data_IF_300720323441
#
_entry.id   IF_300720323441
#
_cell.length_a   1.000
_cell.length_b   1.000
_cell.length_c   1.000
_cell.angle_alpha   90.00
_cell.angle_beta   90.00
_cell.angle_gamma   90.00
#
_symmetry.space_group_name_H-M   'P 1'
#
loop_
_entity.id
_entity.type
_entity.pdbx_description
1 polymer ?
#
# COMPACT_ATOMS: atom_id res chain seq x y z
N UNK A 1 13.02 30.65 -15.68
CA UNK A 1 12.99 29.60 -16.44
C UNK A 1 13.89 28.34 -14.99
N UNK A 2 12.93 28.67 -13.86
CA UNK A 2 12.97 27.81 -12.50
C UNK A 2 11.45 26.93 -12.07
N UNK A 3 10.16 27.56 -12.97
CA UNK A 3 9.20 26.49 -12.50
C UNK A 3 8.67 25.66 -13.46
N UNK A 4 9.38 25.82 -14.05
CA UNK A 4 8.56 24.16 -15.33
C UNK A 4 9.51 23.25 -15.10
N UNK A 5 11.02 22.95 -14.37
CA UNK A 5 11.69 22.08 -13.43
C UNK A 5 10.74 21.38 -12.40
N UNK A 6 10.38 22.41 -12.05
CA UNK A 6 9.68 22.10 -10.73
C UNK A 6 7.92 21.37 -11.23
N UNK A 7 7.73 21.57 -11.55
CA UNK A 7 6.25 21.22 -12.00
C UNK A 7 6.27 19.62 -12.89
N UNK A 8 7.15 19.69 -13.95
CA UNK A 8 7.80 18.33 -14.71
C UNK A 8 8.14 17.44 -13.86
N UNK A 9 9.04 17.29 -12.97
CA UNK A 9 9.72 16.54 -12.21
C UNK A 9 9.14 16.29 -10.94
N UNK A 10 8.35 17.27 -10.13
CA UNK A 10 8.21 16.73 -8.71
C UNK A 10 6.90 17.03 -8.67
N UNK A 11 6.07 16.97 -9.38
CA UNK A 11 4.43 16.36 -9.83
C UNK A 11 4.42 14.81 -9.84
N UNK A 12 4.98 14.44 -10.95
CA UNK A 12 5.00 13.11 -11.21
C UNK A 12 5.20 12.07 -10.48
N UNK A 13 6.60 12.65 -9.34
CA UNK A 13 6.81 11.82 -8.30
C UNK A 13 5.74 11.70 -6.91
N UNK A 14 5.20 12.89 -6.78
CA UNK A 14 4.55 12.84 -5.57
C UNK A 14 3.12 11.95 -6.18
N UNK A 15 2.51 12.21 -7.04
CA UNK A 15 1.82 11.07 -7.50
C UNK A 15 1.68 9.90 -7.81
N UNK A 16 3.28 9.68 -7.95
CA UNK A 16 3.49 7.93 -8.04
C UNK A 16 3.44 7.22 -6.50
N UNK A 17 4.04 8.47 -5.55
CA UNK A 17 4.22 7.92 -4.53
C UNK A 17 2.73 7.97 -3.29
N UNK A 18 2.16 8.88 -4.11
CA UNK A 18 0.51 8.76 -3.43
C UNK A 18 -0.12 7.52 -3.69
N UNK A 19 0.01 7.23 -4.85
CA UNK A 19 -0.69 6.25 -5.43
C UNK A 19 -0.05 4.63 -5.12
N UNK A 20 1.45 4.75 -4.29
CA UNK A 20 1.86 3.52 -4.15
C UNK A 20 1.52 3.44 -2.72
N UNK A 21 0.92 4.99 -1.65
CA UNK A 21 0.81 5.07 -0.47
C UNK A 21 -1.24 4.27 -0.87
N UNK A 22 -1.83 4.79 -1.10
CA UNK A 22 -2.99 4.03 -1.42
C UNK A 22 -3.44 2.80 -1.14
N UNK A 23 -2.61 2.25 -2.51
CA UNK A 23 -2.74 0.92 -2.88
C UNK A 23 -2.25 0.32 -1.80
N UNK A 24 -0.92 0.30 -1.09
CA UNK A 24 -0.76 -0.06 0.19
C UNK A 24 -1.40 -0.19 1.01
N UNK A 25 -2.03 0.85 1.83
CA UNK A 25 -3.40 1.08 2.92
C UNK A 25 -4.12 0.23 2.55
N UNK A 26 -4.90 0.10 1.04
CA UNK A 26 -5.79 -0.52 0.39
C UNK A 26 -5.48 -2.07 1.04
N UNK A 27 -4.34 -2.25 0.49
CA UNK A 27 -3.61 -3.76 0.95
C UNK A 27 -3.79 -4.52 2.13
N UNK A 28 -3.32 -3.59 3.26
CA UNK A 28 -3.42 -3.45 4.71
C UNK A 28 -5.04 -3.96 5.09
N UNK A 29 -5.68 -2.54 4.35
CA UNK A 29 -7.22 -2.90 5.04
C UNK A 29 -7.55 -4.21 4.25
N UNK A 30 -7.36 -4.86 3.24
CA UNK A 30 -7.92 -5.77 2.63
C UNK A 30 -7.39 -7.10 3.58
N UNK A 31 -6.09 -7.19 4.04
CA UNK A 31 -5.18 -8.16 4.69
C UNK A 31 -6.16 -8.08 6.02
N UNK A 32 -6.37 -7.06 6.49
CA UNK A 32 -6.56 -7.02 7.70
C UNK A 32 -8.14 -7.57 8.31
N UNK A 33 -9.06 -7.31 6.94
CA UNK A 33 -10.43 -8.23 6.75
C UNK A 33 -10.40 -9.26 6.79
N UNK A 34 -9.38 -9.51 6.10
CA UNK A 34 -9.51 -11.30 5.28
C UNK A 34 -7.86 -11.80 5.82
N UNK A 35 -7.48 -12.25 6.87
CA UNK A 35 -5.91 -12.67 7.12
C UNK A 35 -5.52 -13.76 6.60
N UNK A 36 -6.81 -14.66 6.06
CA UNK A 36 -6.44 -15.85 4.61
C UNK A 36 -5.99 -15.87 3.56
N UNK A 37 -6.41 -14.39 3.03
CA UNK A 37 -6.80 -14.55 1.27
C UNK A 37 -5.27 -14.46 0.52
N UNK A 38 -5.03 -15.36 -0.49
CA UNK A 38 -4.08 -15.20 -0.96
C UNK A 38 -3.74 -13.98 -1.73
N UNK A 39 -2.29 -13.83 -1.51
CA UNK A 39 -1.31 -12.64 -1.39
C UNK A 39 -1.34 -12.27 -2.73
N UNK A 40 -1.44 -13.23 -3.79
CA UNK A 40 -1.94 -13.10 -4.93
C UNK A 40 -3.70 -12.32 -5.22
N UNK A 41 -4.56 -12.29 -4.47
CA UNK A 41 -6.07 -11.83 -4.61
C UNK A 41 -6.00 -10.65 -4.14
N UNK A 42 -4.87 -10.17 -3.11
CA UNK A 42 -4.95 -9.01 -2.50
C UNK A 42 -4.15 -8.20 -3.20
N UNK A 43 -2.96 -8.54 -4.12
CA UNK A 43 -2.29 -7.70 -5.20
C UNK A 43 -2.99 -7.31 -6.18
N UNK A 44 -3.51 -8.61 -7.07
CA UNK A 44 -4.54 -7.88 -8.19
C UNK A 44 -6.00 -6.95 -7.58
N UNK A 45 -6.63 -7.19 -6.34
CA UNK A 45 -7.77 -6.66 -6.11
C UNK A 45 -7.22 -4.90 -5.68
N UNK A 46 -5.98 -4.91 -5.19
CA UNK A 46 -5.49 -3.60 -4.50
C UNK A 46 -4.20 -2.74 -5.52
N UNK A 47 -4.38 -3.47 -7.09
CA UNK A 47 -3.74 -2.38 -8.34
C UNK A 47 -1.99 -2.59 -8.01
N UNK A 48 -1.48 -3.64 -7.31
CA UNK A 48 -0.03 -4.06 -8.02
C UNK A 48 -0.07 -5.12 -9.12
N UNK A 49 0.53 -4.93 -9.59
CA UNK A 49 1.31 -5.82 -10.95
C UNK A 49 1.47 -7.41 -10.04
N UNK A 50 2.34 -7.88 -9.20
CA UNK A 50 2.29 -8.96 -8.82
C UNK A 50 2.46 -8.91 -7.36
N UNK A 51 2.56 -10.07 -6.93
CA UNK A 51 2.74 -10.30 -5.39
C UNK A 51 4.34 -9.86 -4.80
N UNK A 52 5.18 -10.00 -5.88
CA UNK A 52 6.62 -9.56 -5.60
C UNK A 52 6.83 -7.85 -4.90
N UNK A 53 6.34 -7.67 -5.76
CA UNK A 53 5.52 -5.71 -5.72
C UNK A 53 5.42 -5.58 -4.56
N UNK A 54 4.35 -6.40 -3.86
CA UNK A 54 3.28 -6.21 -2.49
C UNK A 54 4.10 -6.14 -1.60
N UNK A 55 4.77 -7.59 -2.16
CA UNK A 55 6.19 -7.75 -0.70
C UNK A 55 6.90 -6.93 -0.68
N UNK A 56 7.66 -6.11 -1.46
CA UNK A 56 8.55 -4.89 -1.94
C UNK A 56 8.01 -3.78 -1.00
N UNK A 57 6.89 -3.42 -1.37
CA UNK A 57 5.77 -2.17 -0.72
C UNK A 57 6.32 -2.42 1.16
N UNK A 58 5.48 -3.41 1.06
CA UNK A 58 5.46 -3.89 2.15
C UNK A 58 6.65 -4.12 3.59
N UNK A 59 7.57 -4.78 3.01
CA UNK A 59 8.82 -4.75 3.68
C UNK A 59 9.42 -3.34 3.32
N UNK A 60 9.31 -2.10 2.39
CA UNK A 60 9.72 -1.02 2.46
C UNK A 60 9.01 0.07 3.50
N UNK A 61 7.63 -0.02 3.49
CA UNK A 61 6.64 0.80 4.09
C UNK A 61 6.34 0.22 5.81
N UNK A 62 6.41 -1.47 6.11
CA UNK A 62 6.36 -1.22 7.30
C UNK A 62 6.98 -2.20 8.02
N UNK A 63 8.06 -2.84 7.56
CA UNK A 63 8.62 -3.71 7.72
C UNK A 63 8.61 -5.34 7.82
N UNK A 64 7.66 -5.49 7.98
CA UNK A 64 6.82 -7.37 7.90
C UNK A 64 6.92 -7.80 6.53
N UNK A 65 6.86 -8.96 6.15
CA UNK A 65 6.09 -9.10 5.20
C UNK A 65 4.43 -9.89 5.22
N UNK A 66 3.84 -9.45 4.16
CA UNK A 66 2.54 -9.30 3.73
C UNK A 66 1.30 -10.25 5.23
N UNK A 67 1.91 -11.20 5.06
CA UNK A 67 1.26 -12.54 5.58
C UNK A 67 1.79 -12.54 7.02
N UNK A 68 2.87 -12.04 7.33
CA UNK A 68 3.10 -11.89 9.45
C UNK A 68 2.37 -10.72 9.21
N UNK A 69 2.71 -9.40 9.17
CA UNK A 69 1.99 -8.45 9.36
C UNK A 69 0.65 -8.63 9.28
N UNK A 70 -0.34 -9.35 8.60
CA UNK A 70 -2.31 -9.68 8.72
C UNK A 70 -2.37 -10.55 10.10
N UNK A 71 -1.29 -11.08 10.71
CA UNK A 71 -1.39 -11.89 11.87
C UNK A 71 -0.51 -11.07 13.27
N UNK A 72 -0.02 -9.93 12.86
CA UNK A 72 0.40 -8.71 13.71
C UNK A 72 -0.77 -8.11 14.31
N UNK A 73 -0.42 -7.33 15.68
CA UNK A 73 -1.31 -6.54 16.49
C UNK A 73 -1.75 -4.78 15.96
N UNK A 74 -0.31 -4.53 14.70
CA UNK A 74 -0.88 -3.70 13.85
C UNK A 74 -1.68 -3.78 12.62
N UNK A 75 -2.23 -4.97 12.24
CA UNK A 75 -3.17 -5.32 11.62
C UNK A 75 -4.67 -4.19 12.13
N UNK A 76 -4.75 -4.63 13.48
CA UNK A 76 -5.75 -4.03 13.96
C UNK A 76 -6.26 -2.96 13.99
N UNK A 77 -5.05 -2.34 14.11
CA UNK A 77 -4.68 -0.30 13.87
C UNK A 77 -5.00 0.16 12.81
N UNK A 78 -4.71 -0.55 11.84
CA UNK A 78 -5.05 0.07 10.06
C UNK A 78 -6.60 -0.03 9.86
N UNK A 79 -7.76 -0.98 10.40
CA UNK A 79 -8.84 -0.51 10.47
C UNK A 79 -9.55 0.50 10.87
N UNK A 80 -8.88 1.19 12.08
CA UNK A 80 -8.88 2.60 12.24
C UNK A 80 -8.90 3.45 11.81
N UNK A 81 -7.84 3.51 10.50
CA UNK A 81 -7.41 5.34 10.23
C UNK A 81 -8.02 4.59 8.32
N UNK A 82 -8.94 4.12 8.22
CA UNK A 82 -9.15 3.83 6.58
C UNK A 82 -10.27 5.59 6.57
N UNK A 83 -8.97 6.20 5.71
CA UNK A 83 -9.40 7.56 5.25
C UNK A 83 -10.53 7.47 4.55
N UNK A 84 -11.12 6.32 3.67
CA UNK A 84 -11.91 6.14 2.71
C UNK A 84 -13.34 5.85 3.23
N UNK A 85 -13.70 5.71 4.12
CA UNK A 85 -14.62 4.80 5.05
C UNK A 85 -15.57 5.51 5.87
N UNK A 86 -15.08 7.28 5.82
CA UNK A 86 -15.95 7.70 6.81
C UNK A 86 -16.64 9.16 6.06
#
# INVERSE_FOLDING_TARGET
MHIRLFALVILPIMAKHYAKLLRFNAAQVLLAKNPNMSLLDVAVKTGYYDVAHLCHDFKELNGPLPGAWAKSPQAHTSLLIDPLNN
#
